data_IF_053846368645
#
_entry.id   IF_053846368645
#
_cell.length_a   1.000
_cell.length_b   1.000
_cell.length_c   1.000
_cell.angle_alpha   90.00
_cell.angle_beta   90.00
_cell.angle_gamma   90.00
#
_symmetry.space_group_name_H-M   'P 1'
#
loop_
_entity.id
_entity.type
_entity.pdbx_description
1 polymer ?
#
# COMPACT_ATOMS: atom_id res chain seq x y z
N UNK A 1 -16.66 22.77 15.51
CA UNK A 1 -17.30 21.90 14.62
C UNK A 1 -16.44 20.74 14.15
N UNK A 2 -17.44 19.60 14.45
CA UNK A 2 -16.96 18.03 14.72
C UNK A 2 -16.44 17.69 13.24
N UNK A 3 -15.92 17.10 12.27
CA UNK A 3 -15.65 16.46 11.79
C UNK A 3 -15.88 14.84 11.34
N UNK A 4 -16.59 14.28 10.72
CA UNK A 4 -17.13 12.96 10.60
C UNK A 4 -16.92 12.66 8.98
N UNK A 5 -15.72 11.32 9.34
CA UNK A 5 -15.14 10.66 8.14
C UNK A 5 -16.24 9.75 8.00
N UNK A 6 -16.75 9.33 6.38
CA UNK A 6 -18.23 8.65 5.84
C UNK A 6 -17.24 7.40 5.11
N UNK A 7 -16.75 5.85 5.38
CA UNK A 7 -15.66 5.09 5.23
C UNK A 7 -17.04 3.99 5.07
N UNK A 8 -17.28 3.13 4.15
CA UNK A 8 -18.21 1.76 3.61
C UNK A 8 -19.40 2.12 4.79
N UNK A 9 -20.10 3.09 4.72
CA UNK A 9 -21.43 3.31 5.38
C UNK A 9 -21.12 3.54 7.06
N UNK A 10 -20.05 3.53 7.67
CA UNK A 10 -19.58 3.75 9.11
C UNK A 10 -19.43 5.02 8.95
N UNK A 11 -19.48 5.80 10.32
CA UNK A 11 -19.23 7.47 10.92
C UNK A 11 -18.33 7.12 11.35
N UNK A 12 -16.60 7.65 10.85
CA UNK A 12 -15.69 7.46 11.90
C UNK A 12 -14.92 8.93 12.16
N UNK A 13 -14.58 9.03 13.81
CA UNK A 13 -14.15 10.74 13.80
C UNK A 13 -12.48 10.25 14.26
N UNK A 14 -11.32 11.12 13.65
CA UNK A 14 -10.10 10.85 13.92
C UNK A 14 -9.20 11.52 15.21
N UNK A 15 -9.85 12.25 15.06
CA UNK A 15 -9.84 13.88 16.16
C UNK A 15 -9.64 12.98 17.18
N UNK A 16 -8.67 13.37 18.42
CA UNK A 16 -8.82 12.70 19.69
C UNK A 16 -9.94 13.86 20.39
N UNK A 17 -9.68 15.53 20.32
CA UNK A 17 -10.84 16.40 20.75
C UNK A 17 -11.46 16.58 20.27
N UNK A 18 -12.44 16.19 19.16
CA UNK A 18 -13.58 16.03 18.77
C UNK A 18 -14.49 15.18 19.19
N UNK A 19 -13.50 13.57 19.86
CA UNK A 19 -14.21 12.69 20.59
C UNK A 19 -14.30 13.35 22.12
N UNK A 20 -13.64 13.98 22.46
CA UNK A 20 -13.53 14.67 23.81
C UNK A 20 -14.72 15.26 24.18
N UNK A 21 -15.24 16.13 23.03
CA UNK A 21 -16.41 17.29 23.02
C UNK A 21 -17.35 16.13 23.19
N UNK A 22 -17.40 15.55 22.16
CA UNK A 22 -18.66 14.29 21.71
C UNK A 22 -18.96 13.44 22.89
N UNK A 23 -18.28 13.00 23.58
CA UNK A 23 -18.42 12.68 25.10
C UNK A 23 -18.78 13.73 25.98
N UNK A 24 -18.68 15.14 26.24
CA UNK A 24 -18.38 16.09 26.87
C UNK A 24 -19.90 16.83 26.94
N UNK A 25 -20.11 17.56 25.65
CA UNK A 25 -21.05 18.04 25.31
C UNK A 25 -22.12 17.36 25.12
N UNK A 26 -22.24 16.22 24.11
CA UNK A 26 -23.25 15.73 23.78
C UNK A 26 -23.72 14.23 24.31
N UNK A 27 -22.60 14.01 24.88
CA UNK A 27 -22.66 12.13 26.11
C UNK A 27 -23.14 11.28 25.07
N UNK A 28 -22.44 11.45 23.97
CA UNK A 28 -22.24 10.14 22.83
C UNK A 28 -20.97 9.19 22.94
N UNK A 29 -21.16 7.87 23.23
CA UNK A 29 -19.68 7.14 23.40
C UNK A 29 -19.56 6.88 22.21
N UNK A 30 -19.84 6.20 21.42
CA UNK A 30 -19.21 5.55 20.07
C UNK A 30 -18.36 4.16 20.63
N UNK A 31 -18.21 3.46 19.51
CA UNK A 31 -17.50 2.41 20.35
C UNK A 31 -15.61 2.77 19.24
N UNK A 32 -14.75 2.63 19.94
CA UNK A 32 -13.05 2.74 19.52
C UNK A 32 -12.53 1.75 18.82
N UNK A 33 -12.17 1.92 17.13
CA UNK A 33 -12.26 0.59 16.85
C UNK A 33 -10.16 0.32 16.65
N UNK A 34 -9.76 1.71 17.16
CA UNK A 34 -8.44 1.59 16.71
C UNK A 34 -7.28 0.41 17.85
N UNK A 35 -6.40 -0.48 17.35
CA UNK A 35 -5.15 -1.35 18.11
C UNK A 35 -4.51 -0.09 18.33
N UNK A 36 -3.54 -0.71 19.65
CA UNK A 36 -2.58 0.22 19.87
C UNK A 36 -1.27 -0.39 19.44
N UNK A 37 -0.40 0.41 18.69
CA UNK A 37 0.46 -0.54 18.37
C UNK A 37 1.81 -1.49 19.47
N UNK A 38 2.03 -0.62 20.86
CA UNK A 38 2.20 -2.00 21.70
C UNK A 38 2.01 -2.82 22.07
N UNK A 39 0.65 -3.60 21.57
CA UNK A 39 -0.07 -4.66 22.29
C UNK A 39 -1.00 -5.03 21.38
N UNK A 40 -0.72 -5.30 20.43
CA UNK A 40 -1.85 -5.69 18.82
C UNK A 40 -2.89 -6.69 19.51
N UNK A 41 -2.68 -7.69 20.34
CA UNK A 41 -3.15 -8.69 21.05
C UNK A 41 -3.92 -8.69 22.14
N UNK A 42 -4.42 -7.18 22.70
CA UNK A 42 -4.91 -6.81 23.91
C UNK A 42 -6.12 -5.76 23.57
N UNK A 43 -7.38 -6.46 23.49
CA UNK A 43 -8.37 -6.09 23.06
C UNK A 43 -9.32 -5.21 23.64
N UNK A 44 -8.54 -5.31 25.23
CA UNK A 44 -9.87 -4.66 26.60
C UNK A 44 -9.80 -2.81 26.32
N UNK A 45 -8.10 -2.33 25.38
CA UNK A 45 -7.91 -1.23 24.91
C UNK A 45 -7.98 -1.11 23.80
N UNK A 46 -8.67 -0.43 23.03
CA UNK A 46 -9.34 0.41 22.05
C UNK A 46 -8.66 1.53 21.98
N UNK A 47 -8.56 2.24 20.61
CA UNK A 47 -7.75 3.44 20.66
C UNK A 47 -8.68 4.66 19.42
N UNK A 48 -8.35 5.06 18.74
CA UNK A 48 -8.72 6.18 17.74
C UNK A 48 -8.31 5.21 16.13
N UNK A 49 -9.63 5.12 15.60
CA UNK A 49 -10.69 6.10 15.35
C UNK A 49 -11.98 5.36 16.16
N UNK A 50 -12.92 6.80 16.48
CA UNK A 50 -14.14 6.27 17.35
C UNK A 50 -15.09 6.00 15.95
N UNK A 51 -16.11 5.07 16.34
CA UNK A 51 -17.02 4.48 14.99
C UNK A 51 -18.17 4.73 15.78
N UNK A 52 -18.77 6.02 15.39
CA UNK A 52 -20.59 6.41 15.91
C UNK A 52 -20.77 5.07 15.14
N UNK A 53 -22.31 5.14 15.83
CA UNK A 53 -23.95 4.46 15.91
C UNK A 53 -24.36 5.76 14.22
N UNK A 54 -25.20 4.91 13.37
CA UNK A 54 -25.51 5.81 12.30
C UNK A 54 -26.61 6.42 13.18
N UNK A 55 -27.23 6.73 14.09
CA UNK A 55 -28.22 7.06 15.23
C UNK A 55 -27.39 8.39 15.74
N UNK A 56 -26.48 8.10 16.05
CA UNK A 56 -25.76 9.32 16.99
C UNK A 56 -24.80 10.37 15.91
N UNK A 57 -24.45 9.65 14.83
CA UNK A 57 -24.35 10.12 13.64
C UNK A 57 -24.90 11.57 12.94
N UNK A 58 -26.57 10.69 12.82
CA UNK A 58 -27.93 11.78 12.62
C UNK A 58 -27.99 12.69 13.78
N UNK A 59 -28.12 12.51 14.92
CA UNK A 59 -28.41 13.26 15.69
C UNK A 59 -27.01 14.50 15.73
N UNK A 60 -26.08 13.96 15.87
CA UNK A 60 -24.95 15.25 16.16
C UNK A 60 -25.49 16.21 14.37
N UNK A 61 -25.51 15.49 13.62
CA UNK A 61 -26.34 16.11 12.41
C UNK A 61 -27.25 17.16 12.47
N UNK A 62 -28.62 16.65 13.23
CA UNK A 62 -29.69 17.44 13.28
C UNK A 62 -29.44 18.53 14.48
N UNK A 63 -28.68 18.33 14.82
CA UNK A 63 -28.16 19.74 16.25
C UNK A 63 -27.32 20.68 15.39
N UNK A 64 -26.66 20.46 14.80
CA UNK A 64 -25.71 20.79 13.56
C UNK A 64 -24.29 21.15 14.62
N UNK A 65 -23.74 19.93 15.25
CA UNK A 65 -22.90 19.59 15.64
C UNK A 65 -21.38 19.78 14.85
N UNK A 66 -21.70 18.64 13.95
CA UNK A 66 -20.95 18.02 12.85
C UNK A 66 -21.16 17.75 12.08
N UNK A 67 -20.74 17.76 10.83
CA UNK A 67 -20.27 17.56 9.48
C UNK A 67 -20.14 15.98 8.68
N UNK A 68 -20.35 15.69 8.36
CA UNK A 68 -20.15 14.51 7.16
C UNK A 68 -19.08 15.09 5.84
N UNK A 69 -18.18 14.04 6.07
CA UNK A 69 -17.35 14.44 5.00
C UNK A 69 -17.00 12.75 4.52
N UNK A 70 -17.45 12.74 3.06
CA UNK A 70 -17.15 11.61 2.26
C UNK A 70 -16.19 11.89 1.12
N UNK A 71 -14.77 10.60 1.34
CA UNK A 71 -13.88 11.33 0.27
C UNK A 71 -14.39 10.65 -0.44
N UNK A 72 -14.62 10.83 -1.75
CA UNK A 72 -15.52 10.57 -3.21
C UNK A 72 -13.82 9.85 -4.11
N UNK A 73 -12.56 9.98 -3.94
CA UNK A 73 -11.54 9.68 -4.06
C UNK A 73 -11.54 7.99 -5.34
N UNK A 74 -12.53 6.97 -4.83
CA UNK A 74 -12.25 6.26 -5.06
C UNK A 74 -13.20 5.31 -5.85
N UNK A 75 -14.86 6.04 -5.95
CA UNK A 75 -15.81 5.98 -6.17
C UNK A 75 -16.21 5.67 -7.85
N UNK A 76 -15.41 6.01 -8.80
CA UNK A 76 -15.57 6.01 -9.97
C UNK A 76 -15.43 5.00 -11.16
N UNK A 77 -15.45 3.89 -9.85
CA UNK A 77 -15.49 2.48 -11.12
C UNK A 77 -16.69 1.56 -10.89
N UNK A 78 -17.77 1.77 -10.21
CA UNK A 78 -19.12 0.42 -9.65
C UNK A 78 -20.45 0.91 -9.68
N UNK A 79 -20.33 1.54 -10.92
CA UNK A 79 -21.91 1.33 -11.15
C UNK A 79 -22.33 1.56 -12.53
N UNK A 80 -23.02 0.75 -13.55
CA UNK A 80 -22.94 0.42 -14.74
C UNK A 80 -24.28 0.74 -14.51
N UNK A 81 -25.14 1.60 -15.30
CA UNK A 81 -26.45 2.11 -15.75
C UNK A 81 -27.87 1.23 -15.22
N UNK A 82 -28.21 2.70 -15.03
CA UNK A 82 -30.11 2.33 -15.75
C UNK A 82 -30.33 3.54 -15.90
N UNK A 83 -30.90 4.14 -16.70
CA UNK A 83 -31.57 5.69 -17.26
C UNK A 83 -31.72 6.93 -16.99
N UNK A 84 -31.56 7.98 -17.20
CA UNK A 84 -32.53 8.84 -18.42
C UNK A 84 -31.54 10.17 -18.32
N UNK A 85 -31.97 10.70 -19.42
CA UNK A 85 -31.23 11.39 -20.13
C UNK A 85 -30.88 13.10 -20.05
N UNK A 86 -29.74 13.54 -20.54
CA UNK A 86 -29.67 15.19 -21.43
C UNK A 86 -29.87 16.28 -20.07
N UNK A 87 -28.90 16.83 -19.41
CA UNK A 87 -28.30 17.91 -19.87
C UNK A 87 -27.13 18.51 -19.64
N UNK A 88 -26.06 18.34 -20.97
CA UNK A 88 -25.44 19.57 -21.18
C UNK A 88 -24.36 20.08 -20.16
N UNK A 89 -23.38 19.94 -18.92
CA UNK A 89 -22.50 20.86 -18.92
C UNK A 89 -20.73 20.17 -19.45
N UNK A 90 -20.45 20.89 -20.73
CA UNK A 90 -19.08 20.64 -21.21
C UNK A 90 -19.10 21.18 -22.18
N UNK A 91 -19.42 22.53 -21.88
CA UNK A 91 -18.60 23.67 -22.38
C UNK A 91 -18.60 25.07 -21.99
N UNK A 92 -17.63 25.03 -20.94
CA UNK A 92 -17.05 26.21 -20.68
C UNK A 92 -15.24 25.98 -19.87
N UNK A 93 -14.33 25.45 -21.07
CA UNK A 93 -12.49 25.82 -20.45
C UNK A 93 -11.60 25.26 -21.85
N UNK A 94 -11.26 26.59 -21.83
CA UNK A 94 -10.77 26.77 -23.07
C UNK A 94 -9.95 25.70 -23.09
N UNK A 95 -9.66 25.87 -25.02
CA UNK A 95 -8.86 24.54 -25.82
C UNK A 95 -7.69 24.68 -25.24
N UNK A 96 -7.10 25.72 -24.77
CA UNK A 96 -5.17 26.30 -24.89
C UNK A 96 -4.85 25.59 -23.72
N UNK A 97 -5.97 25.67 -22.48
CA UNK A 97 -5.30 24.83 -21.07
C UNK A 97 -4.73 23.57 -20.71
N UNK A 98 -5.67 22.70 -21.55
CA UNK A 98 -5.60 21.62 -20.83
C UNK A 98 -4.42 20.37 -21.72
N UNK A 99 -3.81 20.85 -22.93
CA UNK A 99 -2.60 21.07 -23.31
C UNK A 99 -1.74 21.10 -22.54
N UNK A 100 -1.51 22.04 -21.89
CA UNK A 100 -0.37 22.29 -21.37
C UNK A 100 -0.24 21.75 -19.81
N UNK A 101 -1.43 21.81 -19.17
CA UNK A 101 -1.51 20.70 -17.78
C UNK A 101 -1.27 19.59 -18.80
N UNK A 102 -1.40 18.84 -19.40
CA UNK A 102 -1.17 17.03 -19.92
C UNK A 102 0.10 17.26 -20.12
N UNK A 103 0.84 18.21 -21.36
CA UNK A 103 2.10 18.06 -21.00
C UNK A 103 3.26 18.10 -20.24
N UNK A 104 2.92 19.08 -18.91
CA UNK A 104 3.41 18.35 -17.72
C UNK A 104 3.22 17.53 -16.98
N UNK A 105 1.79 17.19 -16.37
CA UNK A 105 2.08 15.51 -16.44
C UNK A 105 2.68 14.34 -17.14
N UNK A 106 2.75 14.21 -18.23
CA UNK A 106 3.61 13.57 -19.39
C UNK A 106 5.11 13.94 -18.66
N UNK A 107 5.64 14.81 -18.83
CA UNK A 107 6.97 15.55 -18.48
C UNK A 107 7.22 14.55 -17.15
N UNK A 108 6.59 14.85 -16.22
CA UNK A 108 6.44 13.88 -14.89
C UNK A 108 6.90 12.45 -14.55
N UNK A 109 5.46 12.12 -15.43
CA UNK A 109 5.69 10.18 -16.14
C UNK A 109 6.92 10.22 -16.25
N UNK A 110 7.47 11.01 -17.58
CA UNK A 110 8.73 10.57 -18.01
C UNK A 110 9.73 10.75 -16.91
N UNK A 111 10.06 11.55 -16.43
CA UNK A 111 11.00 11.31 -15.06
C UNK A 111 10.80 10.40 -14.62
N UNK A 112 9.75 10.24 -14.13
CA UNK A 112 9.63 8.79 -13.39
C UNK A 112 10.09 7.85 -13.73
N UNK A 113 9.69 7.84 -14.87
CA UNK A 113 10.10 6.17 -15.40
C UNK A 113 11.55 5.95 -15.87
N UNK A 114 11.98 7.16 -15.93
CA UNK A 114 13.93 7.09 -16.85
C UNK A 114 14.60 7.11 -14.99
N UNK A 115 13.91 7.80 -13.99
CA UNK A 115 14.61 7.64 -12.60
C UNK A 115 14.08 6.06 -11.97
N UNK A 116 12.79 5.42 -12.47
CA UNK A 116 12.92 3.73 -12.57
C UNK A 116 14.13 2.91 -13.25
N UNK A 117 14.45 3.14 -14.54
CA UNK A 117 14.79 2.74 -15.29
C UNK A 117 16.54 2.27 -14.91
N UNK A 118 17.08 4.08 -14.37
CA UNK A 118 18.23 4.07 -13.77
C UNK A 118 18.80 3.20 -12.51
N UNK A 119 17.79 3.25 -11.57
CA UNK A 119 18.03 2.00 -10.54
C UNK A 119 17.97 1.05 -11.28
N UNK A 120 17.17 0.63 -11.95
CA UNK A 120 17.72 -0.97 -11.95
C UNK A 120 18.65 -1.07 -12.73
N UNK A 121 19.46 -0.12 -13.58
CA UNK A 121 20.64 -0.28 -14.73
C UNK A 121 21.81 -0.37 -13.38
N UNK A 122 22.41 0.74 -12.58
CA UNK A 122 22.66 0.74 -11.10
C UNK A 122 22.54 -0.30 -10.29
N UNK A 123 21.70 -1.34 -10.05
CA UNK A 123 21.56 -2.41 -9.29
C UNK A 123 21.89 -3.48 -10.16
N UNK A 124 21.43 -3.52 -11.26
CA UNK A 124 22.21 -4.44 -12.68
C UNK A 124 24.16 -4.48 -12.14
N UNK A 125 24.16 -3.35 -12.50
CA UNK A 125 25.80 -3.01 -12.60
C UNK A 125 26.57 -3.31 -11.16
N UNK A 126 25.72 -3.11 -9.77
CA UNK A 126 26.41 -3.44 -8.41
C UNK A 126 26.04 -4.69 -8.28
N UNK A 127 25.15 -5.89 -8.82
CA UNK A 127 24.81 -7.16 -8.93
C UNK A 127 26.26 -7.65 -9.59
N UNK A 128 26.56 -6.89 -11.45
CA UNK A 128 27.73 -7.49 -11.83
C UNK A 128 29.30 -7.39 -11.22
N UNK A 129 29.65 -6.49 -10.15
CA UNK A 129 30.30 -5.55 -9.40
C UNK A 129 30.60 -7.08 -8.30
N UNK A 130 29.70 -7.24 -8.14
CA UNK A 130 29.46 -7.89 -6.71
C UNK A 130 30.37 -9.42 -7.60
N UNK A 131 29.45 -10.07 -8.62
CA UNK A 131 29.73 -11.20 -8.98
C UNK A 131 31.12 -11.21 -10.13
N UNK A 132 31.97 -10.07 -10.67
CA UNK A 132 32.98 -10.23 -10.65
C UNK A 132 34.38 -10.15 -9.54
N UNK A 133 34.27 -9.59 -8.42
CA UNK A 133 35.07 -9.76 -7.43
C UNK A 133 35.07 -10.97 -6.26
N UNK A 134 33.49 -11.86 -6.94
CA UNK A 134 33.53 -12.98 -6.19
C UNK A 134 34.05 -13.91 -7.33
N UNK A 135 34.21 -13.89 -8.55
CA UNK A 135 34.54 -14.84 -9.42
C UNK A 135 35.62 -15.85 -9.13
N UNK A 136 36.81 -15.12 -8.98
CA UNK A 136 38.11 -15.87 -8.77
C UNK A 136 37.27 -16.97 -7.37
N UNK A 137 36.69 -16.62 -6.37
CA UNK A 137 36.11 -17.13 -4.95
C UNK A 137 35.55 -18.27 -5.67
N UNK A 138 34.40 -18.19 -6.73
CA UNK A 138 33.78 -19.00 -7.08
C UNK A 138 33.94 -20.11 -8.16
N UNK A 139 35.32 -19.62 -8.81
CA UNK A 139 35.60 -20.53 -9.80
C UNK A 139 36.66 -21.91 -8.76
N UNK A 140 37.57 -20.99 -7.78
CA UNK A 140 38.16 -22.14 -6.69
C UNK A 140 37.22 -22.91 -6.14
N UNK A 141 36.07 -22.21 -5.12
CA UNK A 141 35.04 -23.41 -4.81
C UNK A 141 34.12 -24.25 -6.00
N UNK A 142 34.19 -24.01 -7.22
CA UNK A 142 33.84 -25.04 -8.04
C UNK A 142 34.92 -26.46 -8.56
N UNK A 143 35.75 -25.61 -8.90
CA UNK A 143 37.40 -26.35 -8.80
C UNK A 143 37.75 -27.20 -7.70
N UNK A 144 37.86 -27.20 -6.50
CA UNK A 144 37.46 -27.78 -5.03
C UNK A 144 36.55 -28.82 -5.83
N UNK A 145 34.87 -28.73 -5.60
CA UNK A 145 33.87 -29.58 -5.62
C UNK A 145 34.01 -30.36 -6.87
N UNK A 146 34.70 -30.02 -8.12
CA UNK A 146 35.14 -31.01 -9.08
C UNK A 146 36.08 -32.38 -8.82
N UNK A 147 37.48 -31.66 -7.93
CA UNK A 147 38.13 -32.56 -7.47
C UNK A 147 37.91 -33.55 -5.91
N UNK A 148 36.73 -32.78 -5.49
CA UNK A 148 36.08 -34.04 -4.13
C UNK A 148 35.38 -34.91 -5.06
N UNK A 149 34.62 -34.24 -6.15
CA UNK A 149 33.68 -35.27 -6.88
C UNK A 149 34.31 -36.60 -7.65
N UNK A 150 35.55 -35.96 -8.46
CA UNK A 150 36.79 -37.11 -9.13
C UNK A 150 37.46 -37.65 -7.86
N UNK A 151 37.62 -37.66 -6.43
CA UNK A 151 38.21 -38.64 -5.71
C UNK A 151 37.04 -39.42 -5.25
N UNK A 152 36.12 -38.64 -5.02
CA UNK A 152 34.67 -39.55 -4.15
C UNK A 152 34.83 -40.57 -5.38
N UNK A 153 34.40 -40.45 -6.42
CA UNK A 153 34.56 -41.64 -8.04
C UNK A 153 35.66 -42.51 -8.24
N UNK A 154 36.93 -42.01 -7.59
CA UNK A 154 38.10 -42.32 -7.91
C UNK A 154 38.24 -43.66 -6.57
N UNK A 155 37.76 -43.46 -5.43
CA UNK A 155 38.08 -44.63 -4.34
C UNK A 155 36.91 -45.95 -4.34
N UNK A 156 36.05 -45.75 -5.54
CA UNK A 156 35.76 -46.85 -5.82
C UNK A 156 36.13 -47.85 -6.03
N UNK A 157 36.77 -48.90 -4.79
CA UNK A 157 37.57 -49.98 -4.53
C UNK A 157 37.64 -51.13 -5.80
N UNK A 158 38.81 -52.09 -6.42
CA UNK A 158 38.43 -52.85 -7.45
C UNK A 158 37.06 -53.82 -7.08
N UNK A 159 36.42 -54.09 -7.84
CA UNK A 159 35.36 -55.42 -7.25
C UNK A 159 36.34 -56.79 -7.53
N UNK A 160 36.81 -57.14 -6.27
CA UNK A 160 37.51 -58.63 -6.48
C UNK A 160 36.73 -59.39 -7.12
N UNK A 161 36.93 -59.80 -8.18
CA UNK A 161 36.51 -60.99 -9.00
C UNK A 161 36.67 -62.26 -8.36
N UNK A 162 36.39 -62.94 -8.06
CA UNK A 162 36.16 -64.27 -6.93
C UNK A 162 35.69 -65.28 -8.31
N UNK A 163 37.00 -65.40 -8.66
CA UNK A 163 37.38 -67.14 -9.73
C UNK A 163 36.89 -67.98 -9.18
N UNK A 164 35.43 -68.80 -9.48
CA UNK A 164 35.10 -70.45 -9.40
C UNK A 164 36.47 -71.03 -10.07
#
# INVERSE_FOLDING_TARGET
MILISLLEGKALVWNAEDVKEIREKHGLVGNLVGALVRKPRQNLRLGLPLELLPEETRLLVEIGAATLVRNCSSQKANSKEDDLSVDKISSLSSVEDEDNVQSEVDAYKQYLQDSYTEQRNLALQEKRRILESLSDRIVEGRTKRKRKNDNEEGDEIPVVKHCL
#
